data_IF_571999100627
#
_entry.id   IF_571999100627
#
_cell.length_a   1.000
_cell.length_b   1.000
_cell.length_c   1.000
_cell.angle_alpha   90.00
_cell.angle_beta   90.00
_cell.angle_gamma   90.00
#
_symmetry.space_group_name_H-M   'P 1'
#
loop_
_entity.id
_entity.type
_entity.pdbx_description
1 polymer ?
#
# COMPACT_ATOMS: atom_id res chain seq x y z
N UNK A 1 -19.68 -17.05 2.60
CA UNK A 1 -19.03 -18.36 2.02
C UNK A 1 -18.09 -17.41 1.32
N UNK A 2 -17.91 -16.23 0.55
CA UNK A 2 -16.54 -15.48 0.18
C UNK A 2 -15.71 -15.53 0.67
N UNK A 3 -15.80 -15.42 2.05
CA UNK A 3 -14.27 -15.97 2.99
C UNK A 3 -13.52 -17.27 2.94
N UNK A 4 -14.66 -18.48 1.95
CA UNK A 4 -13.83 -19.75 2.24
C UNK A 4 -12.74 -20.24 0.60
N UNK A 5 -12.83 -19.32 -0.31
CA UNK A 5 -11.98 -19.07 -1.75
C UNK A 5 -11.03 -18.06 -1.00
N UNK A 6 -11.33 -17.67 -0.68
CA UNK A 6 -9.67 -16.38 -0.46
C UNK A 6 -8.70 -17.19 0.19
N UNK A 7 -9.17 -17.98 1.55
CA UNK A 7 -8.58 -18.58 2.18
C UNK A 7 -8.06 -20.17 1.50
N UNK A 8 -8.47 -20.78 0.41
CA UNK A 8 -8.09 -21.43 -0.71
C UNK A 8 -7.33 -21.22 -1.75
N UNK A 9 -6.93 -19.95 -2.18
CA UNK A 9 -6.30 -19.40 -2.89
C UNK A 9 -5.23 -19.33 -2.27
N UNK A 10 -5.11 -18.55 -0.94
CA UNK A 10 -3.78 -18.39 -0.14
C UNK A 10 -3.21 -19.85 0.28
N UNK A 11 -4.27 -21.11 0.17
CA UNK A 11 -3.56 -22.49 1.00
C UNK A 11 -2.99 -22.82 -0.15
N UNK A 12 -3.35 -22.57 -1.60
CA UNK A 12 -2.59 -23.31 -3.04
C UNK A 12 -1.44 -22.59 -3.12
N UNK A 13 -1.60 -20.89 -2.89
CA UNK A 13 -0.11 -20.40 -3.37
C UNK A 13 0.93 -20.39 -1.83
N UNK A 14 0.66 -20.54 -0.88
CA UNK A 14 1.26 -20.97 0.30
C UNK A 14 1.93 -22.56 0.50
N UNK A 15 1.44 -23.28 0.08
CA UNK A 15 2.01 -24.46 -0.38
C UNK A 15 3.08 -24.67 -1.82
N UNK A 16 3.22 -23.50 -2.28
CA UNK A 16 3.93 -23.58 -3.37
C UNK A 16 5.61 -22.52 -3.33
N UNK A 17 5.00 -21.79 -2.21
CA UNK A 17 6.62 -20.44 -2.03
C UNK A 17 7.04 -21.55 -0.81
N UNK A 18 6.75 -22.02 0.26
CA UNK A 18 7.75 -22.00 1.31
C UNK A 18 7.41 -23.67 2.12
N UNK A 19 8.34 -24.24 2.31
CA UNK A 19 8.41 -25.75 2.67
C UNK A 19 8.48 -25.74 4.43
N UNK A 20 7.41 -26.03 5.47
CA UNK A 20 7.74 -26.04 6.95
C UNK A 20 9.06 -26.92 6.97
N UNK A 21 9.72 -26.50 8.41
CA UNK A 21 10.38 -27.45 9.26
C UNK A 21 10.16 -26.98 10.58
N UNK A 22 10.33 -28.01 11.73
CA UNK A 22 9.80 -27.40 13.38
C UNK A 22 10.47 -26.08 14.02
N UNK A 23 11.71 -25.81 13.44
CA UNK A 23 12.55 -25.49 14.80
C UNK A 23 13.53 -24.34 13.96
N UNK A 24 13.83 -23.30 14.42
CA UNK A 24 14.69 -22.09 14.38
C UNK A 24 14.05 -20.68 14.85
N UNK A 25 14.94 -19.74 14.71
CA UNK A 25 14.66 -18.51 15.64
C UNK A 25 12.80 -17.55 14.89
N UNK A 26 12.91 -17.16 16.19
CA UNK A 26 11.10 -16.60 15.50
C UNK A 26 11.44 -15.12 14.78
N UNK A 27 10.67 -15.54 13.43
CA UNK A 27 11.08 -14.78 12.05
C UNK A 27 10.52 -13.34 12.44
N UNK A 28 11.17 -11.59 12.22
CA UNK A 28 10.80 -10.82 12.48
C UNK A 28 8.78 -9.95 12.55
N UNK A 29 8.29 -10.91 12.13
CA UNK A 29 6.87 -10.84 12.02
C UNK A 29 6.01 -11.58 13.73
N UNK A 30 7.20 -11.60 14.60
CA UNK A 30 6.20 -11.86 16.06
C UNK A 30 6.45 -10.69 16.37
N UNK A 31 6.58 -9.33 16.33
CA UNK A 31 6.68 -8.43 16.85
C UNK A 31 4.77 -7.26 16.95
N UNK A 32 4.61 -6.20 17.39
CA UNK A 32 3.14 -6.13 17.55
C UNK A 32 3.13 -5.78 15.69
N UNK A 33 4.18 -5.43 14.79
CA UNK A 33 3.63 -4.84 13.61
C UNK A 33 2.50 -6.47 12.90
N UNK A 34 2.52 -7.58 12.96
CA UNK A 34 2.13 -8.29 12.97
C UNK A 34 0.37 -8.06 12.75
N UNK A 35 -0.04 -7.61 13.47
CA UNK A 35 -1.68 -6.59 14.35
C UNK A 35 -1.31 -5.79 13.16
N UNK A 36 -0.25 -4.80 13.03
CA UNK A 36 -0.56 -3.39 12.21
C UNK A 36 -0.88 -3.46 10.56
N UNK A 37 -0.15 -4.73 10.00
CA UNK A 37 -0.22 -5.16 8.75
C UNK A 37 -1.74 -5.37 8.46
N UNK A 38 -1.98 -5.92 9.71
CA UNK A 38 -3.71 -6.09 8.71
C UNK A 38 -4.49 -5.46 9.29
N UNK A 39 -4.40 -3.87 9.80
CA UNK A 39 -5.03 -3.21 10.00
C UNK A 39 -5.10 -2.23 8.66
N UNK A 40 -3.53 -2.01 8.30
CA UNK A 40 -3.48 -1.38 7.01
C UNK A 40 -4.16 -1.81 5.60
N UNK A 41 -4.01 -3.96 5.83
CA UNK A 41 -5.10 -4.08 4.86
C UNK A 41 -6.54 -3.65 4.32
N UNK A 42 -7.38 -3.53 6.05
CA UNK A 42 -8.38 -3.03 5.92
C UNK A 42 -8.51 -1.58 5.59
N UNK A 43 -7.75 -0.75 6.26
CA UNK A 43 -7.73 0.81 5.60
C UNK A 43 -7.76 0.67 4.46
N UNK A 44 -6.81 -0.09 3.71
CA UNK A 44 -6.81 0.15 1.74
C UNK A 44 -8.02 -0.70 1.23
N UNK A 45 -8.66 -1.71 2.12
CA UNK A 45 -9.93 -2.37 1.05
C UNK A 45 -11.00 -0.82 1.34
N UNK A 46 -11.13 0.26 2.71
CA UNK A 46 -11.67 0.91 2.78
C UNK A 46 -11.59 2.09 1.89
N UNK A 47 -10.79 2.53 1.56
CA UNK A 47 -9.91 3.54 0.72
C UNK A 47 -10.53 2.99 -0.57
N UNK A 48 -10.09 2.16 -1.08
CA UNK A 48 -10.55 1.41 -2.20
C UNK A 48 -12.54 1.45 -2.54
N UNK A 49 -13.00 1.15 -1.57
CA UNK A 49 -14.23 1.17 -1.65
C UNK A 49 -15.08 2.81 -1.91
N UNK A 50 -14.33 3.83 -0.97
CA UNK A 50 -15.09 5.06 -0.96
C UNK A 50 -13.88 5.66 -2.78
N UNK A 51 -12.85 5.14 -3.35
CA UNK A 51 -12.53 5.13 -4.56
C UNK A 51 -13.66 4.94 -5.85
N UNK A 52 -13.30 3.57 -5.58
CA UNK A 52 -14.79 2.55 -6.72
C UNK A 52 -16.32 4.03 -6.63
N UNK A 53 -16.99 4.15 -5.36
CA UNK A 53 -17.84 5.22 -5.16
C UNK A 53 -17.30 6.62 -5.52
N UNK A 54 -16.52 6.85 -5.42
CA UNK A 54 -16.41 8.34 -6.49
C UNK A 54 -15.90 8.28 -7.69
N UNK A 55 -15.20 6.70 -7.86
CA UNK A 55 -15.40 6.56 -9.50
C UNK A 55 -16.16 6.47 -10.32
N UNK A 56 -17.93 6.53 -10.26
CA UNK A 56 -18.83 6.28 -10.45
C UNK A 56 -19.23 7.78 -10.80
N UNK A 57 -19.25 8.56 -10.56
CA UNK A 57 -19.06 10.21 -10.59
C UNK A 57 -18.04 10.70 -11.22
N UNK A 58 -16.72 10.03 -11.54
CA UNK A 58 -15.89 10.48 -12.43
C UNK A 58 -16.00 10.10 -13.55
N UNK A 59 -17.03 8.74 -13.86
CA UNK A 59 -17.05 8.49 -14.97
C UNK A 59 -18.15 9.49 -16.15
N UNK A 60 -19.57 9.95 -15.35
CA UNK A 60 -20.24 11.09 -15.73
C UNK A 60 -19.51 12.38 -15.81
N UNK A 61 -18.33 12.72 -14.55
CA UNK A 61 -17.52 13.59 -14.83
C UNK A 61 -16.55 14.17 -16.32
N UNK A 62 -16.57 12.68 -16.69
CA UNK A 62 -15.00 12.33 -17.58
C UNK A 62 -15.25 12.88 -19.41
N UNK A 63 -16.99 13.59 -19.67
CA UNK A 63 -17.34 14.21 -20.56
C UNK A 63 -17.77 15.63 -20.09
N UNK A 64 -17.23 16.53 -18.71
CA UNK A 64 -16.90 17.63 -18.32
C UNK A 64 -15.70 18.19 -18.26
N UNK A 65 -14.87 17.25 -18.04
CA UNK A 65 -13.36 17.67 -17.13
C UNK A 65 -12.61 16.50 -17.72
N UNK A 66 -12.09 16.36 -18.75
CA UNK A 66 -10.96 15.18 -18.85
C UNK A 66 -10.10 15.27 -17.98
N UNK A 67 -9.27 16.63 -17.67
CA UNK A 67 -7.68 16.95 -17.15
C UNK A 67 -8.05 16.88 -15.39
N UNK A 68 -8.93 16.13 -15.09
CA UNK A 68 -8.74 15.21 -13.54
C UNK A 68 -8.69 13.92 -13.83
N UNK A 69 -8.82 13.51 -15.22
CA UNK A 69 -8.53 11.74 -15.43
C UNK A 69 -7.35 11.18 -14.96
N UNK A 70 -6.25 11.84 -15.03
CA UNK A 70 -5.02 11.92 -14.89
C UNK A 70 -4.34 11.33 -13.47
N UNK A 71 -5.13 12.69 -12.51
CA UNK A 71 -4.93 12.03 -11.17
C UNK A 71 -5.71 11.13 -10.56
N UNK A 72 -7.31 10.61 -10.67
CA UNK A 72 -7.75 9.65 -10.68
C UNK A 72 -7.36 8.46 -10.62
N UNK A 73 -6.54 8.09 -12.14
CA UNK A 73 -5.96 7.18 -12.75
C UNK A 73 -4.57 6.63 -11.67
N UNK A 74 -3.84 8.11 -11.50
CA UNK A 74 -2.72 7.27 -10.84
C UNK A 74 -2.98 7.07 -9.15
N UNK A 75 -4.26 7.93 -8.30
CA UNK A 75 -4.57 7.81 -7.55
C UNK A 75 -4.87 5.54 -7.11
N UNK A 76 -5.83 5.68 -8.56
CA UNK A 76 -6.18 3.80 -8.55
C UNK A 76 -4.83 3.08 -8.56
N UNK A 77 -4.35 3.47 -9.86
CA UNK A 77 -3.01 2.70 -9.29
C UNK A 77 -2.33 2.22 -8.26
N UNK A 78 -2.28 3.89 -7.89
CA UNK A 78 -1.40 3.60 -6.36
C UNK A 78 -1.89 2.81 -4.94
N UNK A 79 -3.02 3.13 -5.10
CA UNK A 79 -4.10 2.25 -4.49
C UNK A 79 -4.11 0.73 -4.32
N UNK A 80 -4.22 0.01 -5.22
CA UNK A 80 -4.21 -0.83 -6.19
C UNK A 80 -2.81 -1.66 -5.81
N UNK A 81 -1.46 -0.47 -6.06
CA UNK A 81 -0.18 -1.41 -5.51
C UNK A 81 0.24 -1.43 -4.08
N UNK A 82 -0.60 -0.12 -3.37
CA UNK A 82 -0.46 -0.68 -1.88
C UNK A 82 -1.13 -1.65 -1.30
N UNK A 83 -2.25 -1.84 -1.83
CA UNK A 83 -3.26 -3.01 -1.71
C UNK A 83 -2.66 -4.40 -1.48
N UNK A 84 -1.74 -4.74 -3.23
CA UNK A 84 -1.14 -5.82 -3.59
C UNK A 84 0.35 -6.40 -2.23
N UNK A 85 1.10 -4.72 -2.27
CA UNK A 85 1.95 -5.21 -1.22
C UNK A 85 1.58 -5.45 0.08
N UNK A 86 0.76 -4.92 0.30
CA UNK A 86 0.09 -5.31 1.86
C UNK A 86 -0.58 -6.46 2.05
N UNK A 87 -1.18 -6.89 1.25
CA UNK A 87 -1.54 -8.26 1.11
C UNK A 87 -0.13 -9.54 0.95
N UNK A 88 0.44 -9.76 0.42
CA UNK A 88 1.65 -9.70 0.18
C UNK A 88 2.53 -10.05 1.68
N UNK A 89 2.45 -8.96 2.45
CA UNK A 89 2.98 -9.26 3.86
C UNK A 89 1.92 -9.97 4.45
N UNK A 90 0.96 -9.56 4.52
CA UNK A 90 -0.17 -10.95 5.25
C UNK A 90 0.30 -11.95 4.68
N UNK A 91 0.67 -12.25 3.27
CA UNK A 91 0.91 -13.89 3.37
C UNK A 91 2.22 -14.31 3.92
N UNK A 92 3.13 -13.52 4.24
CA UNK A 92 4.24 -13.97 4.78
C UNK A 92 4.15 -14.24 6.21
N UNK A 93 3.32 -13.74 6.76
CA UNK A 93 3.04 -13.80 8.14
C UNK A 93 2.54 -15.30 8.71
N UNK A 94 2.19 -16.09 7.82
CA UNK A 94 2.02 -16.95 8.02
C UNK A 94 2.73 -18.06 8.45
N UNK A 95 3.56 -18.07 8.43
CA UNK A 95 4.48 -19.16 8.42
C UNK A 95 5.68 -19.05 9.41
N UNK A 96 6.43 -20.22 10.08
CA UNK A 96 7.43 -19.78 10.80
C UNK A 96 8.94 -20.16 9.76
N UNK A 97 9.49 -19.28 9.85
CA UNK A 97 10.80 -19.43 8.84
C UNK A 97 11.32 -20.14 9.26
N UNK A 98 11.82 -21.30 8.14
CA UNK A 98 12.77 -22.24 8.28
C UNK A 98 14.18 -22.66 8.32
N UNK A 99 14.66 -21.51 7.25
CA UNK A 99 16.20 -21.78 7.28
C UNK A 99 16.48 -19.86 7.52
N UNK A 100 17.72 -19.67 7.46
CA UNK A 100 18.49 -18.42 7.60
C UNK A 100 18.62 -17.85 6.56
N UNK A 101 18.19 -18.42 5.43
CA UNK A 101 18.41 -17.85 4.10
C UNK A 101 17.36 -17.88 3.56
N UNK A 102 15.91 -18.04 3.95
CA UNK A 102 14.96 -17.58 4.09
C UNK A 102 14.33 -16.48 4.73
N UNK A 103 15.43 -16.16 5.79
CA UNK A 103 15.20 -15.26 6.63
C UNK A 103 15.69 -13.62 6.02
N UNK A 104 16.52 -13.86 5.19
CA UNK A 104 17.81 -13.03 4.74
C UNK A 104 16.92 -12.61 3.27
N UNK A 105 16.48 -13.80 2.41
CA UNK A 105 15.16 -13.20 1.35
C UNK A 105 14.30 -12.38 1.44
N UNK A 106 13.76 -12.82 2.80
CA UNK A 106 12.50 -12.51 3.10
C UNK A 106 12.19 -10.77 3.68
N UNK A 107 13.44 -10.98 4.53
CA UNK A 107 13.74 -9.56 4.52
C UNK A 107 14.32 -8.17 3.78
N UNK A 108 15.11 -8.93 2.77
CA UNK A 108 15.48 -8.25 1.69
C UNK A 108 14.04 -8.39 1.04
N UNK A 109 13.50 -8.40 0.57
CA UNK A 109 11.83 -8.40 -0.04
C UNK A 109 11.27 -7.37 0.32
N UNK A 110 11.05 -7.30 1.36
CA UNK A 110 10.43 -6.60 2.89
C UNK A 110 11.32 -5.17 2.64
N UNK A 111 12.17 -4.78 2.52
CA UNK A 111 12.83 -3.57 2.32
C UNK A 111 12.59 -2.87 0.90
N UNK A 112 12.84 -3.93 -0.26
CA UNK A 112 12.63 -3.55 -1.42
C UNK A 112 10.93 -3.21 -1.86
N UNK A 113 10.43 -3.98 -1.51
CA UNK A 113 9.16 -3.42 -1.56
C UNK A 113 8.41 -2.58 -0.74
N UNK A 114 8.45 -2.04 0.96
CA UNK A 114 8.74 -0.96 1.23
C UNK A 114 8.69 0.40 0.61
N UNK A 115 10.44 0.12 -0.12
CA UNK A 115 10.98 1.51 -0.48
C UNK A 115 10.41 1.70 -1.92
N UNK A 116 9.81 0.66 -3.21
CA UNK A 116 9.07 1.10 -3.74
C UNK A 116 7.43 1.45 -3.44
N UNK A 117 7.00 1.03 -2.47
CA UNK A 117 5.77 1.91 -2.06
C UNK A 117 6.35 3.38 -1.35
N UNK A 118 7.18 3.63 -0.74
CA UNK A 118 7.51 5.04 -0.52
C UNK A 118 7.20 5.74 -1.44
N UNK A 119 8.26 4.99 -2.60
CA UNK A 119 8.81 6.54 -4.06
C UNK A 119 7.53 6.28 -4.56
N UNK A 120 6.55 5.30 -4.63
CA UNK A 120 5.00 5.46 -5.49
C UNK A 120 4.54 6.26 -4.73
N UNK A 121 4.12 6.39 -3.94
CA UNK A 121 3.19 7.22 -2.93
C UNK A 121 3.57 8.40 -2.83
N UNK A 122 4.93 8.82 -2.58
CA UNK A 122 5.30 10.02 -2.52
C UNK A 122 5.46 10.70 -4.22
N UNK A 123 5.33 9.95 -5.20
CA UNK A 123 5.43 10.16 -6.58
C UNK A 123 4.28 10.79 -6.49
N UNK A 124 2.94 9.76 -6.40
CA UNK A 124 1.44 10.19 -6.91
C UNK A 124 0.89 11.00 -6.19
N UNK A 125 1.63 11.12 -5.03
CA UNK A 125 1.05 12.16 -4.01
C UNK A 125 0.99 13.85 -4.71
N UNK A 126 2.75 14.19 -4.73
CA UNK A 126 3.26 15.28 -5.46
C UNK A 126 2.51 15.22 -6.71
N UNK A 127 2.43 14.27 -7.33
CA UNK A 127 1.75 14.78 -9.09
C UNK A 127 0.26 15.08 -8.90
N UNK A 128 -0.36 14.50 -7.82
CA UNK A 128 -1.76 15.08 -7.79
C UNK A 128 -1.62 16.19 -7.33
N UNK A 129 -1.21 16.70 -6.04
CA UNK A 129 -0.83 18.42 -5.62
C UNK A 129 -0.53 19.01 -6.92
N UNK A 130 0.52 18.80 -7.71
CA UNK A 130 1.04 19.62 -9.01
C UNK A 130 -0.10 19.42 -10.52
N UNK A 131 -0.58 18.71 -10.55
CA UNK A 131 -1.83 18.50 -11.56
C UNK A 131 -3.43 19.03 -11.18
N UNK A 132 -3.46 19.01 -10.00
CA UNK A 132 -4.57 19.76 -8.88
C UNK A 132 -4.43 21.13 -9.05
N UNK A 133 -3.41 21.97 -8.39
CA UNK A 133 -2.71 23.07 -8.61
C UNK A 133 -3.05 23.93 -10.15
N UNK A 134 -2.24 22.89 -10.97
CA UNK A 134 -2.63 23.49 -12.77
C UNK A 134 -4.33 23.61 -13.04
N UNK A 135 -4.97 22.93 -12.52
CA UNK A 135 -6.48 22.97 -12.78
C UNK A 135 -7.26 23.95 -12.01
N UNK A 136 -6.63 24.35 -10.37
CA UNK A 136 -7.81 24.96 -9.68
C UNK A 136 -7.32 26.68 -10.18
N UNK A 137 -5.98 26.97 -10.36
CA UNK A 137 -5.06 28.06 -11.21
C UNK A 137 -5.48 28.42 -12.34
N UNK A 138 -5.99 27.55 -13.23
CA UNK A 138 -5.86 27.93 -14.67
C UNK A 138 -6.31 29.05 -15.13
N UNK A 139 -5.56 29.73 -15.94
CA UNK A 139 -6.12 30.87 -16.50
C UNK A 139 -7.23 30.40 -17.66
N UNK A 140 -6.81 29.08 -18.12
CA UNK A 140 -6.97 28.29 -19.41
C UNK A 140 -9.00 29.00 -19.29
N UNK A 141 -9.55 29.32 -20.69
CA UNK A 141 -10.92 30.17 -20.44
C UNK A 141 -11.70 28.50 -20.30
N UNK A 142 -10.81 27.44 -21.43
CA UNK A 142 -11.70 26.17 -21.59
C UNK A 142 -11.63 25.13 -20.42
N UNK A 143 -10.67 25.55 -20.01
CA UNK A 143 -10.31 24.50 -18.54
C UNK A 143 -11.48 24.94 -17.30
N UNK A 144 -11.81 26.32 -17.00
CA UNK A 144 -12.03 27.10 -16.21
C UNK A 144 -13.30 26.71 -16.02
N UNK A 145 -14.02 26.84 -17.79
CA UNK A 145 -15.62 26.69 -18.00
C UNK A 145 -16.05 24.96 -17.63
N UNK A 146 -15.15 24.19 -17.78
CA UNK A 146 -15.04 22.53 -17.34
C UNK A 146 -14.87 22.15 -16.44
N UNK A 147 -13.89 22.35 -15.69
CA UNK A 147 -13.62 21.86 -14.51
C UNK A 147 -13.39 22.66 -13.10
N UNK A 148 -13.93 23.63 -13.10
CA UNK A 148 -14.03 24.65 -11.85
C UNK A 148 -15.94 24.21 -11.21
N UNK A 149 -16.32 23.07 -12.08
CA UNK A 149 -17.35 22.54 -11.09
C UNK A 149 -17.11 21.85 -9.48
N UNK A 150 -18.26 22.12 -9.08
CA UNK A 150 -18.23 21.81 -7.33
C UNK A 150 -17.88 20.34 -7.35
N UNK A 151 -18.24 19.40 -8.46
CA UNK A 151 -18.56 17.85 -8.19
C UNK A 151 -16.49 17.98 -8.59
N UNK A 152 -16.20 18.54 -9.82
CA UNK A 152 -14.23 17.95 -10.23
C UNK A 152 -14.06 18.75 -8.67
N UNK A 153 -13.84 19.67 -8.00
CA UNK A 153 -13.36 19.59 -7.03
C UNK A 153 -13.54 19.02 -5.74
N UNK A 154 -14.58 18.36 -5.32
CA UNK A 154 -15.04 17.26 -4.75
C UNK A 154 -14.26 16.00 -5.35
N UNK A 155 -14.29 15.52 -6.11
CA UNK A 155 -13.09 14.55 -6.82
C UNK A 155 -11.63 14.88 -6.19
N UNK A 156 -11.19 15.84 -6.77
CA UNK A 156 -9.33 16.24 -6.65
C UNK A 156 -9.33 16.17 -5.24
N UNK A 157 -10.13 16.89 -4.49
CA UNK A 157 -10.42 16.75 -3.01
C UNK A 157 -10.12 14.97 -2.37
N UNK A 158 -10.79 14.35 -2.91
CA UNK A 158 -10.55 12.80 -2.37
C UNK A 158 -9.54 12.61 -2.48
N UNK A 159 -9.01 12.55 -4.03
CA UNK A 159 -7.42 12.14 -4.60
C UNK A 159 -6.60 12.45 -3.69
N UNK A 160 -6.82 13.51 -3.49
CA UNK A 160 -6.01 14.58 -2.88
C UNK A 160 -5.50 13.69 -0.87
N UNK A 161 -6.94 13.65 -0.34
CA UNK A 161 -7.06 12.89 0.66
C UNK A 161 -6.70 11.50 0.84
N UNK A 162 -7.41 10.39 -0.07
CA UNK A 162 -6.35 8.88 -0.56
C UNK A 162 -4.95 9.09 -0.35
N UNK A 163 -4.88 9.70 -1.19
CA UNK A 163 -2.89 9.91 -1.64
C UNK A 163 -2.22 10.19 -0.08
N UNK A 164 -3.06 11.24 0.46
CA UNK A 164 -1.99 11.39 1.76
C UNK A 164 -2.51 10.52 3.19
N UNK A 165 -3.90 9.85 2.89
CA UNK A 165 -3.54 8.53 3.69
C UNK A 165 -2.59 7.49 3.25
N UNK A 166 -2.18 7.25 2.04
CA UNK A 166 -1.26 6.05 1.72
C UNK A 166 0.07 6.50 2.24
N UNK A 167 0.48 7.99 1.96
CA UNK A 167 1.69 8.16 2.54
C UNK A 167 1.74 8.17 4.00
N UNK A 168 0.73 8.49 5.31
CA UNK A 168 0.68 8.23 6.46
C UNK A 168 0.70 7.01 6.33
N UNK A 169 0.61 6.18 6.10
CA UNK A 169 0.29 4.71 6.19
C UNK A 169 1.59 3.91 5.71
N UNK A 170 2.24 4.27 4.84
CA UNK A 170 4.00 4.14 4.31
C UNK A 170 4.67 4.52 5.46
N UNK A 171 4.37 5.82 6.03
CA UNK A 171 5.16 6.54 6.79
C UNK A 171 5.38 5.60 8.31
N UNK A 172 4.07 5.54 9.00
CA UNK A 172 4.03 4.30 10.11
C UNK A 172 4.59 2.85 9.70
N UNK A 173 4.58 2.61 8.42
CA UNK A 173 5.00 1.28 8.31
C UNK A 173 6.40 1.25 7.94
N UNK A 174 7.36 2.15 7.59
CA UNK A 174 8.62 2.32 7.28
C UNK A 174 9.14 2.75 9.02
N UNK A 175 8.35 3.24 9.89
CA UNK A 175 8.96 3.41 11.28
C UNK A 175 8.88 2.19 11.86
N UNK A 176 7.97 1.04 11.84
CA UNK A 176 7.75 -0.28 11.80
C UNK A 176 8.71 -1.08 11.56
N UNK A 177 9.28 -1.17 10.32
CA UNK A 177 9.97 -1.56 9.78
C UNK A 177 10.96 -1.67 10.37
N UNK A 178 11.41 -0.32 10.20
CA UNK A 178 12.96 0.13 11.16
C UNK A 178 13.32 -0.60 12.25
N UNK A 179 12.06 -0.08 13.43
CA UNK A 179 12.39 -0.73 15.04
C UNK A 179 12.28 -2.53 15.01
N UNK A 180 12.01 -3.05 13.73
CA UNK A 180 11.56 -4.49 13.54
C UNK A 180 12.91 -5.10 13.46
N UNK A 181 13.84 -4.16 12.50
CA UNK A 181 15.39 -4.40 11.70
C UNK A 181 16.45 -4.19 13.40
N UNK A 182 16.14 -3.07 13.87
CA UNK A 182 16.77 -3.12 14.98
C UNK A 182 16.81 -4.18 16.09
N UNK A 183 15.44 -4.65 16.64
CA UNK A 183 14.84 -5.75 17.56
C UNK A 183 15.83 -7.03 17.00
N UNK A 184 15.57 -7.20 15.65
CA UNK A 184 15.74 -8.59 15.24
C UNK A 184 17.18 -8.47 15.22
N UNK A 185 18.09 -7.64 14.97
CA UNK A 185 19.82 -7.20 15.36
C UNK A 185 20.10 -7.89 16.21
N UNK A 186 19.58 -6.77 17.39
CA UNK A 186 19.59 -7.04 19.71
C UNK A 186 19.32 -8.57 19.08
N UNK A 187 18.46 -9.17 18.65
CA UNK A 187 17.98 -10.73 19.50
C UNK A 187 19.12 -11.65 18.51
N UNK A 188 19.57 -11.30 17.83
CA UNK A 188 20.57 -12.09 16.81
C UNK A 188 22.17 -12.17 17.44
N UNK A 189 22.67 -10.60 18.30
CA UNK A 189 23.63 -10.44 19.03
C UNK A 189 23.41 -11.14 20.22
N UNK A 190 22.21 -11.08 20.54
CA UNK A 190 22.27 -11.57 21.96
C UNK A 190 22.03 -13.40 22.26
N UNK A 191 21.84 -13.95 20.78
CA UNK A 191 22.03 -15.09 20.54
C UNK A 191 23.46 -15.92 20.38
N UNK A 192 24.57 -15.02 20.06
CA UNK A 192 25.80 -15.39 19.97
C UNK A 192 25.56 -16.74 19.02
N UNK A 193 26.35 -16.96 17.73
CA UNK A 193 26.06 -17.61 16.53
C UNK A 193 24.81 -17.29 15.72
N UNK A 194 24.60 -16.97 14.84
CA UNK A 194 25.13 -17.27 13.32
C UNK A 194 25.29 -16.18 12.60
N UNK A 195 26.41 -16.05 11.81
CA UNK A 195 27.39 -15.21 11.00
C UNK A 195 26.16 -14.81 9.72
#
# INVERSE_FOLDING_TARGET
MYMRVITGLNEKIRGSLFRRKISGPTPLYKTPLRYIWFIFFYIDIILLYIFIFSSFFSIILRQECFDIYPIFFFTAANLVSSLFIDFFFTLIKGEEVVSEDEIIISTFLTIMFCSVKVATNVCTFYFSLMMSGKIIESTNANIKTRCHTSVAKWLLLICIIINSFSILETYVESILTFFSIIHFKKQVQNYETIV
#
